data_IF_778852863251
#
_entry.id   IF_778852863251
#
_cell.length_a   1.000
_cell.length_b   1.000
_cell.length_c   1.000
_cell.angle_alpha   90.00
_cell.angle_beta   90.00
_cell.angle_gamma   90.00
#
_symmetry.space_group_name_H-M   'P 1'
#
loop_
_entity.id
_entity.type
_entity.pdbx_description
1 polymer ?
#
# COMPACT_ATOMS: atom_id res chain seq x y z
N UNK A 1 -51.21 45.25 34.65
CA UNK A 1 -50.68 43.80 33.45
C UNK A 1 -50.31 44.38 32.62
N UNK A 2 -49.23 43.94 32.49
CA UNK A 2 -48.10 44.18 31.46
C UNK A 2 -48.32 43.81 29.84
N UNK A 3 -48.18 43.94 28.83
CA UNK A 3 -48.25 43.90 27.60
C UNK A 3 -46.31 44.18 27.09
N UNK A 4 -46.47 42.94 26.46
CA UNK A 4 -44.62 42.30 26.27
C UNK A 4 -44.49 42.28 24.65
N UNK A 5 -43.63 42.81 24.13
CA UNK A 5 -43.27 42.98 23.10
C UNK A 5 -42.95 41.83 22.76
N UNK A 6 -43.27 41.02 21.32
CA UNK A 6 -42.56 40.25 21.01
C UNK A 6 -42.08 40.31 19.39
N UNK A 7 -41.10 41.26 18.87
CA UNK A 7 -40.52 41.12 17.28
C UNK A 7 -39.03 41.66 17.32
N UNK A 8 -38.57 40.89 17.49
CA UNK A 8 -36.94 41.11 17.24
C UNK A 8 -35.98 39.72 17.58
N UNK A 9 -36.37 38.84 16.44
CA UNK A 9 -35.12 37.89 16.80
C UNK A 9 -35.17 37.22 15.62
N UNK A 10 -36.00 37.43 14.55
CA UNK A 10 -36.28 36.24 13.44
C UNK A 10 -35.01 36.76 12.17
N UNK A 11 -34.25 37.98 11.69
CA UNK A 11 -33.29 38.36 11.07
C UNK A 11 -32.05 38.20 11.32
N UNK A 12 -31.55 37.86 12.53
CA UNK A 12 -30.01 37.10 12.20
C UNK A 12 -29.48 36.05 11.70
N UNK A 13 -30.58 34.97 12.07
CA UNK A 13 -30.11 33.75 11.16
C UNK A 13 -30.28 33.02 9.77
N UNK A 14 -29.87 34.00 8.98
CA UNK A 14 -30.18 34.22 7.49
C UNK A 14 -28.71 34.96 7.15
N UNK A 15 -28.66 35.93 7.59
CA UNK A 15 -27.84 36.66 7.01
C UNK A 15 -26.02 36.15 7.29
N UNK A 16 -26.11 35.61 8.71
CA UNK A 16 -25.19 34.49 8.70
C UNK A 16 -23.97 33.59 8.35
N UNK A 17 -24.67 32.88 7.71
CA UNK A 17 -23.97 31.81 6.78
C UNK A 17 -23.54 33.02 5.52
N UNK A 18 -24.43 33.80 4.29
CA UNK A 18 -24.04 34.78 3.96
C UNK A 18 -22.56 35.50 4.00
N UNK A 19 -22.55 36.00 5.11
CA UNK A 19 -21.32 36.87 5.59
C UNK A 19 -20.45 35.99 5.64
N UNK A 20 -20.63 34.65 6.35
CA UNK A 20 -19.05 34.11 6.22
C UNK A 20 -18.89 33.13 5.20
N UNK A 21 -19.80 32.98 4.15
CA UNK A 21 -19.48 32.49 2.40
C UNK A 21 -18.87 33.69 1.83
N UNK A 22 -19.05 35.00 2.18
CA UNK A 22 -18.56 36.36 1.87
C UNK A 22 -16.88 36.48 2.38
N UNK A 23 -16.88 36.06 3.76
CA UNK A 23 -15.56 36.36 4.36
C UNK A 23 -14.32 35.44 3.92
N UNK A 24 -15.25 34.17 3.54
CA UNK A 24 -14.02 32.92 2.73
C UNK A 24 -14.24 32.93 1.15
N UNK A 25 -14.54 33.81 0.39
CA UNK A 25 -14.23 34.33 -0.94
C UNK A 25 -13.28 35.75 -0.90
N UNK A 26 -12.96 36.30 0.42
CA UNK A 26 -12.12 37.26 0.59
C UNK A 26 -10.74 37.21 1.02
N UNK A 27 -10.67 35.51 1.76
CA UNK A 27 -9.33 35.44 1.95
C UNK A 27 -8.62 33.81 1.21
N UNK A 28 -9.53 33.99 0.63
CA UNK A 28 -8.99 33.25 -1.26
C UNK A 28 -8.16 34.39 -2.45
N UNK A 29 -8.81 35.49 -2.33
CA UNK A 29 -8.33 36.59 -3.35
C UNK A 29 -6.85 36.88 -2.76
N UNK A 30 -6.47 36.79 -1.89
CA UNK A 30 -5.09 37.42 -0.95
C UNK A 30 -3.73 36.30 -1.55
N UNK A 31 -3.88 35.17 -2.49
CA UNK A 31 -3.06 34.19 -2.56
C UNK A 31 -2.49 34.70 -4.22
N UNK A 32 -3.78 35.46 -4.77
CA UNK A 32 -3.99 35.41 -6.34
C UNK A 32 -2.61 36.83 -6.14
N UNK A 33 -2.99 37.94 -5.50
CA UNK A 33 -1.97 39.11 -5.83
C UNK A 33 -0.61 38.35 -5.52
N UNK A 34 -0.06 37.98 -4.54
CA UNK A 34 1.00 37.37 -4.21
C UNK A 34 2.06 36.34 -5.28
N UNK A 35 1.62 35.97 -5.93
CA UNK A 35 1.61 35.11 -6.96
C UNK A 35 2.10 36.60 -8.55
N UNK A 36 1.38 37.55 -8.80
CA UNK A 36 1.57 37.85 -9.61
C UNK A 36 3.07 39.01 -9.49
N UNK A 37 2.96 39.47 -8.15
CA UNK A 37 4.84 39.58 -7.85
C UNK A 37 5.95 39.10 -7.99
N UNK A 38 5.82 37.60 -7.61
CA UNK A 38 7.00 36.81 -7.71
C UNK A 38 7.26 36.43 -9.08
N UNK A 39 6.21 36.13 -9.70
CA UNK A 39 6.75 36.19 -11.62
C UNK A 39 7.13 36.81 -12.33
N UNK A 40 6.82 38.38 -11.57
CA UNK A 40 7.34 39.53 -12.33
C UNK A 40 8.72 39.61 -12.00
N UNK A 41 9.33 39.27 -10.35
CA UNK A 41 10.43 39.14 -9.74
C UNK A 41 11.24 38.06 -10.11
N UNK A 42 10.66 36.65 -10.77
CA UNK A 42 11.61 35.72 -11.60
C UNK A 42 11.79 36.39 -12.95
N UNK A 43 11.19 36.86 -13.93
CA UNK A 43 11.44 37.59 -15.28
C UNK A 43 13.08 38.95 -15.05
N UNK A 44 12.20 39.59 -14.11
CA UNK A 44 13.20 40.37 -13.97
C UNK A 44 14.86 39.48 -13.25
N UNK A 45 14.68 38.61 -12.73
CA UNK A 45 16.21 37.82 -12.24
C UNK A 45 16.43 37.23 -13.57
N UNK A 46 15.66 36.65 -14.27
CA UNK A 46 15.90 35.92 -15.43
C UNK A 46 16.77 37.12 -16.51
N UNK A 47 16.02 38.03 -16.42
CA UNK A 47 17.09 39.30 -17.18
C UNK A 47 18.17 39.52 -16.67
N UNK A 48 18.29 40.05 -15.60
CA UNK A 48 19.31 40.50 -14.73
C UNK A 48 20.62 39.10 -14.77
N UNK A 49 20.46 37.98 -14.82
CA UNK A 49 21.35 37.01 -15.44
C UNK A 49 22.04 36.91 -16.56
N UNK A 50 20.80 36.93 -17.75
CA UNK A 50 21.18 37.22 -19.06
C UNK A 50 22.51 38.70 -19.50
N UNK A 51 21.68 39.66 -18.66
CA UNK A 51 22.64 41.11 -18.68
C UNK A 51 23.91 40.81 -17.85
N UNK A 52 24.48 39.40 -16.93
CA UNK A 52 25.45 39.41 -16.29
C UNK A 52 25.43 40.07 -14.69
N UNK A 53 24.16 40.37 -14.49
CA UNK A 53 23.92 41.36 -13.26
C UNK A 53 23.58 40.05 -12.41
N UNK A 54 24.53 39.29 -11.57
CA UNK A 54 23.95 38.07 -11.08
C UNK A 54 24.30 37.74 -9.36
N UNK A 55 24.80 38.78 -9.21
CA UNK A 55 25.25 39.21 -7.69
C UNK A 55 23.71 39.13 -6.71
N UNK A 56 22.60 39.74 -7.13
CA UNK A 56 21.33 40.20 -6.52
C UNK A 56 20.32 39.07 -6.13
N UNK A 57 21.00 38.03 -7.47
CA UNK A 57 19.38 36.80 -7.86
C UNK A 57 19.14 36.21 -6.90
N UNK A 58 20.32 36.06 -5.51
CA UNK A 58 19.34 34.90 -4.62
C UNK A 58 18.50 35.66 -3.78
N UNK A 59 18.73 37.22 -3.34
CA UNK A 59 18.23 37.86 -2.67
C UNK A 59 16.88 38.42 -3.30
N UNK A 60 16.67 38.54 -4.33
CA UNK A 60 15.64 38.95 -4.91
C UNK A 60 14.56 37.81 -5.21
N UNK A 61 14.96 36.22 -4.88
CA UNK A 61 13.81 34.92 -5.58
C UNK A 61 13.87 34.56 -3.92
N UNK A 62 14.54 34.71 -2.67
CA UNK A 62 14.69 34.13 -1.50
C UNK A 62 13.29 33.92 -1.06
N UNK A 63 12.19 35.17 -0.83
CA UNK A 63 10.92 35.54 -0.16
C UNK A 63 10.09 34.61 -1.14
N UNK A 64 10.19 34.78 -2.52
CA UNK A 64 9.38 33.78 -3.85
C UNK A 64 9.33 32.36 -3.26
N UNK A 65 10.43 31.72 -2.91
CA UNK A 65 10.88 30.18 -3.51
C UNK A 65 10.21 29.67 -1.98
N UNK A 66 9.86 30.45 -0.90
CA UNK A 66 8.73 30.02 -0.56
C UNK A 66 7.88 29.54 -0.27
N UNK A 67 7.17 30.70 -0.53
CA UNK A 67 5.39 30.70 -0.84
C UNK A 67 4.57 30.96 -2.00
N UNK A 68 5.49 32.18 -2.74
CA UNK A 68 5.23 32.89 -3.98
C UNK A 68 5.20 31.96 -5.53
N UNK A 69 6.05 31.13 -5.79
CA UNK A 69 6.14 30.45 -7.21
C UNK A 69 5.13 28.86 -7.38
N UNK A 70 4.79 28.70 -8.57
CA UNK A 70 4.18 27.84 -9.72
C UNK A 70 5.38 26.81 -8.69
N UNK A 71 4.81 25.09 -9.11
CA UNK A 71 6.17 24.18 -8.95
C UNK A 71 7.22 24.45 -10.72
N UNK A 72 6.62 25.19 -11.60
CA UNK A 72 7.37 25.48 -12.66
C UNK A 72 8.24 26.38 -12.45
N UNK A 73 7.48 27.52 -11.87
CA UNK A 73 8.89 28.67 -11.68
C UNK A 73 9.52 28.25 -10.67
N UNK A 74 9.44 27.62 -9.45
CA UNK A 74 10.48 27.12 -7.97
C UNK A 74 11.25 26.69 -9.03
N UNK A 75 11.43 25.53 -9.89
CA UNK A 75 12.33 25.12 -11.08
C UNK A 75 13.23 25.75 -11.54
N UNK A 76 13.08 26.83 -12.06
CA UNK A 76 13.39 28.09 -12.78
C UNK A 76 14.24 28.64 -11.90
N UNK A 77 13.64 29.30 -11.16
CA UNK A 77 14.19 29.86 -9.92
C UNK A 77 15.57 29.05 -8.84
N UNK A 78 15.20 28.02 -8.73
CA UNK A 78 16.06 27.24 -8.19
C UNK A 78 17.56 26.86 -9.64
N UNK A 79 17.05 26.73 -10.13
CA UNK A 79 17.92 26.80 -11.27
C UNK A 79 18.81 28.11 -11.32
N UNK A 80 18.39 28.70 -11.41
CA UNK A 80 19.16 30.40 -11.73
C UNK A 80 19.78 30.73 -10.72
N UNK A 81 19.44 30.19 -8.96
CA UNK A 81 20.02 30.20 -8.02
C UNK A 81 21.29 29.78 -7.94
N UNK A 82 20.99 28.54 -8.69
CA UNK A 82 22.40 27.35 -8.56
C UNK A 82 23.20 27.83 -9.31
N UNK A 83 23.08 28.33 -10.64
CA UNK A 83 23.82 29.21 -11.66
C UNK A 83 24.62 30.10 -10.91
N UNK A 84 23.70 31.20 -10.34
CA UNK A 84 24.56 32.41 -9.88
C UNK A 84 25.51 32.24 -9.15
N UNK A 85 25.09 31.39 -8.28
CA UNK A 85 25.87 31.13 -7.08
C UNK A 85 27.47 30.21 -7.90
N UNK A 86 26.96 29.46 -8.44
CA UNK A 86 28.37 28.79 -9.55
C UNK A 86 28.92 29.31 -10.55
N UNK A 87 28.63 30.46 -10.52
CA UNK A 87 29.03 32.18 -11.69
C UNK A 87 29.89 32.76 -10.67
N UNK A 88 29.64 33.01 -9.11
CA UNK A 88 30.14 33.75 -8.51
C UNK A 88 31.33 32.71 -7.63
N UNK A 89 31.83 31.43 -7.94
CA UNK A 89 32.46 30.78 -7.69
C UNK A 89 31.85 30.47 -5.77
N UNK A 90 30.71 30.77 -5.63
CA UNK A 90 30.07 30.03 -3.70
C UNK A 90 29.83 28.56 -4.08
N UNK A 91 30.75 27.74 -4.17
CA UNK A 91 30.90 26.10 -4.49
C UNK A 91 29.52 25.66 -2.97
N UNK A 92 29.78 26.38 -2.03
CA UNK A 92 29.31 26.02 -0.71
C UNK A 92 27.62 26.39 -0.84
N UNK A 93 27.20 27.27 -1.46
CA UNK A 93 25.85 28.05 -1.16
C UNK A 93 25.41 27.30 -2.49
N UNK A 94 26.00 27.30 -3.86
CA UNK A 94 25.68 26.29 -4.82
C UNK A 94 25.12 24.89 -4.15
N UNK A 95 25.80 24.45 -3.60
CA UNK A 95 25.85 22.77 -2.99
C UNK A 95 24.71 23.44 -2.45
N UNK A 96 24.38 23.95 -1.70
CA UNK A 96 23.26 23.87 -0.46
C UNK A 96 21.70 24.17 -1.34
N UNK A 97 22.00 24.78 -1.70
CA UNK A 97 20.88 25.28 -2.87
C UNK A 97 20.13 24.38 -3.72
N UNK A 98 21.06 23.35 -4.34
CA UNK A 98 21.21 22.14 -4.91
C UNK A 98 20.31 21.23 -4.23
N UNK A 99 21.11 21.09 -2.66
CA UNK A 99 20.56 20.09 -1.64
C UNK A 99 19.23 20.32 -1.77
N UNK A 100 18.34 21.67 -1.85
CA UNK A 100 17.22 22.15 -1.31
C UNK A 100 16.74 21.66 -2.43
N UNK A 101 16.77 21.38 -4.01
CA UNK A 101 16.29 21.39 -4.86
C UNK A 101 15.70 20.27 -5.26
N UNK A 102 16.85 19.56 -4.87
CA UNK A 102 16.65 17.96 -5.44
C UNK A 102 15.73 17.31 -3.84
N UNK A 103 15.74 17.89 -3.11
CA UNK A 103 14.68 17.78 -1.72
C UNK A 103 13.20 18.00 -2.61
N UNK A 104 13.48 19.34 -2.87
CA UNK A 104 11.60 19.46 -3.58
C UNK A 104 11.47 18.66 -5.08
N UNK A 105 12.44 18.45 -5.81
CA UNK A 105 12.10 17.65 -7.00
C UNK A 105 13.14 16.94 -7.26
N UNK A 106 13.10 15.28 -6.50
CA UNK A 106 14.17 14.59 -6.68
C UNK A 106 14.44 13.83 -7.55
N UNK A 107 13.02 13.47 -8.06
CA UNK A 107 13.33 13.00 -9.32
C UNK A 107 13.47 13.45 -11.02
N UNK A 108 14.46 14.95 -10.64
CA UNK A 108 14.67 15.36 -11.46
C UNK A 108 16.02 15.00 -12.47
N UNK A 109 15.96 15.04 -13.94
CA UNK A 109 16.66 14.59 -14.80
C UNK A 109 17.31 15.74 -15.62
N UNK A 110 18.26 15.92 -15.48
CA UNK A 110 18.74 17.31 -16.43
C UNK A 110 18.51 16.93 -17.60
N UNK A 111 18.45 18.09 -18.63
CA UNK A 111 18.74 17.89 -20.08
C UNK A 111 20.42 18.26 -20.27
N UNK A 112 21.07 16.95 -20.74
CA UNK A 112 22.49 17.60 -21.09
C UNK A 112 22.76 18.47 -22.28
N UNK A 113 22.12 18.89 -23.10
CA UNK A 113 21.71 20.09 -24.18
C UNK A 113 21.31 21.37 -23.89
N UNK A 114 20.44 21.71 -22.51
CA UNK A 114 19.79 22.62 -22.10
C UNK A 114 20.45 23.52 -20.88
N UNK A 115 21.64 22.71 -20.15
CA UNK A 115 21.49 22.90 -18.96
C UNK A 115 23.38 23.34 -18.96
N UNK A 116 23.83 24.12 -18.17
CA UNK A 116 25.33 24.61 -18.43
C UNK A 116 26.05 23.62 -17.64
N UNK A 117 27.40 23.07 -18.06
CA UNK A 117 28.35 22.03 -17.62
C UNK A 117 28.92 22.56 -16.11
N UNK A 118 28.82 23.47 -15.34
CA UNK A 118 29.25 22.97 -13.90
C UNK A 118 27.86 22.98 -13.50
N UNK A 119 26.47 23.30 -13.53
CA UNK A 119 25.40 22.42 -13.05
C UNK A 119 25.24 21.56 -13.16
N UNK A 120 25.46 20.86 -14.35
CA UNK A 120 25.83 19.20 -14.53
C UNK A 120 26.89 18.63 -13.56
N UNK A 121 27.86 19.65 -13.41
CA UNK A 121 29.13 18.54 -12.57
C UNK A 121 28.82 18.78 -11.53
N UNK A 122 28.17 19.74 -10.67
CA UNK A 122 27.27 20.18 -9.68
C UNK A 122 26.07 18.70 -8.88
N UNK A 123 25.24 18.77 -10.15
CA UNK A 123 24.34 17.84 -10.14
C UNK A 123 24.64 15.73 -9.90
N UNK A 124 25.93 16.21 -10.67
CA UNK A 124 26.21 14.83 -10.61
C UNK A 124 27.21 14.15 -9.11
N UNK A 125 27.38 15.21 -8.44
CA UNK A 125 27.70 14.84 -7.02
C UNK A 125 26.94 14.41 -5.97
N UNK A 126 25.72 14.63 -5.94
CA UNK A 126 24.40 14.49 -5.42
C UNK A 126 24.20 12.97 -5.73
N UNK A 127 23.43 12.06 -4.62
CA UNK A 127 22.63 10.38 -5.04
C UNK A 127 20.97 11.07 -4.84
N UNK A 128 19.90 11.11 -5.60
CA UNK A 128 18.78 11.26 -5.58
C UNK A 128 17.91 10.20 -5.26
N UNK A 129 18.58 8.51 -5.34
CA UNK A 129 17.90 7.55 -5.01
C UNK A 129 16.71 7.30 -3.89
N UNK A 130 15.49 6.86 -3.93
CA UNK A 130 14.72 6.54 -2.66
C UNK A 130 15.15 6.00 -1.96
N UNK A 131 15.42 5.99 -0.52
CA UNK A 131 16.16 5.48 0.67
C UNK A 131 14.58 4.35 1.09
N UNK A 132 13.79 4.51 1.11
CA UNK A 132 12.04 4.24 1.61
C UNK A 132 11.11 4.23 0.54
N UNK A 133 10.27 3.27 0.64
CA UNK A 133 9.00 3.30 0.34
C UNK A 133 7.76 2.71 0.67
N UNK A 134 6.95 3.51 1.13
CA UNK A 134 5.50 3.09 1.99
C UNK A 134 4.84 3.16 1.23
N UNK A 135 3.62 2.53 0.71
CA UNK A 135 2.72 1.94 0.68
C UNK A 135 1.51 0.96 0.71
N UNK A 136 0.20 0.61 0.06
CA UNK A 136 -0.75 0.57 0.88
C UNK A 136 -1.01 -1.09 -0.50
N UNK A 137 -1.75 -1.85 0.29
CA UNK A 137 -2.30 -2.98 -0.74
C UNK A 137 -4.16 -2.97 -0.27
N UNK A 138 -4.23 -4.04 -1.23
CA UNK A 138 -5.62 -4.58 -1.06
C UNK A 138 -6.00 -5.51 -2.52
N UNK A 139 -6.19 -6.97 -1.98
CA UNK A 139 -6.41 -8.16 -2.98
C UNK A 139 -7.00 -8.94 -2.71
N UNK A 140 -7.60 -10.45 -3.51
CA UNK A 140 -8.09 -11.51 -3.19
C UNK A 140 -7.21 -12.21 -3.39
N UNK A 141 -7.53 -13.91 -2.83
CA UNK A 141 -7.03 -14.88 -2.75
C UNK A 141 -7.72 -16.43 -2.51
N UNK A 142 -7.42 -17.06 -2.82
CA UNK A 142 -7.76 -18.22 -3.42
C UNK A 142 -6.75 -19.54 -2.34
N UNK A 143 -7.56 -20.09 -1.64
CA UNK A 143 -7.13 -20.92 -0.65
C UNK A 143 -7.02 -22.30 -1.12
N UNK A 144 -5.86 -23.18 -1.50
CA UNK A 144 -5.77 -24.39 -1.65
C UNK A 144 -4.91 -25.18 -1.06
N UNK A 145 -5.84 -26.47 0.21
CA UNK A 145 -5.46 -27.17 1.05
C UNK A 145 -5.15 -27.94 0.49
N UNK A 146 -3.49 -28.74 0.94
CA UNK A 146 -3.05 -30.09 1.08
C UNK A 146 -3.14 -30.89 1.79
N UNK A 147 -3.92 -32.11 1.93
CA UNK A 147 -4.01 -32.75 3.00
C UNK A 147 -2.34 -33.83 2.80
N UNK A 148 -1.73 -33.89 4.22
CA UNK A 148 -0.92 -34.56 5.04
C UNK A 148 -1.30 -35.44 5.40
N UNK A 149 -2.55 -36.02 6.07
CA UNK A 149 -2.95 -37.69 6.72
C UNK A 149 -4.41 -37.04 6.69
N UNK A 150 -5.16 -37.92 5.85
CA UNK A 150 -6.53 -37.74 6.46
C UNK A 150 -7.38 -38.85 7.04
N UNK A 151 -8.33 -38.23 7.96
CA UNK A 151 -9.08 -39.25 9.23
C UNK A 151 -10.27 -38.81 8.21
N UNK A 152 -10.82 -40.40 8.51
CA UNK A 152 -12.38 -40.14 7.91
C UNK A 152 -13.22 -41.41 9.32
N UNK A 153 -14.31 -41.36 9.25
CA UNK A 153 -14.80 -42.13 9.89
C UNK A 153 -15.23 -43.51 9.14
N UNK A 154 -15.20 -43.72 8.11
CA UNK A 154 -15.28 -45.21 7.05
C UNK A 154 -13.87 -44.46 6.16
N UNK A 155 -13.73 -46.18 5.91
CA UNK A 155 -13.27 -46.83 4.88
C UNK A 155 -13.67 -46.21 3.46
N UNK A 156 -14.80 -45.99 3.28
CA UNK A 156 -15.32 -45.70 1.96
C UNK A 156 -15.84 -44.30 1.50
N UNK A 157 -15.59 -43.49 2.44
CA UNK A 157 -15.46 -41.70 2.51
C UNK A 157 -14.65 -41.56 1.31
N UNK A 158 -15.18 -39.85 0.47
CA UNK A 158 -14.45 -39.76 -0.45
C UNK A 158 -14.41 -38.16 -0.22
N UNK A 159 -13.19 -37.75 0.09
CA UNK A 159 -12.63 -36.44 0.90
C UNK A 159 -12.12 -35.34 -0.42
N UNK A 160 -12.73 -34.06 -0.24
CA UNK A 160 -12.06 -33.40 -1.40
C UNK A 160 -12.17 -31.76 -0.93
N UNK A 161 -10.73 -31.22 -1.09
CA UNK A 161 -11.29 -29.57 -0.58
C UNK A 161 -11.16 -28.79 -1.82
N UNK A 162 -12.25 -28.44 -1.98
CA UNK A 162 -12.37 -27.38 -3.43
C UNK A 162 -12.11 -25.93 -2.69
N UNK A 163 -11.81 -25.60 -4.26
CA UNK A 163 -12.08 -23.83 -3.95
C UNK A 163 -13.49 -23.19 -3.70
N UNK A 164 -13.86 -22.39 -3.14
CA UNK A 164 -15.74 -22.09 -3.08
C UNK A 164 -15.50 -20.93 -3.10
N UNK A 165 -15.29 -19.72 -2.43
CA UNK A 165 -15.32 -18.10 -2.44
C UNK A 165 -13.93 -17.81 -2.18
N UNK A 166 -13.56 -16.63 -3.13
CA UNK A 166 -12.34 -15.50 -3.07
C UNK A 166 -12.01 -15.11 -1.45
N UNK A 167 -10.98 -15.30 -0.82
CA UNK A 167 -10.79 -14.52 0.44
C UNK A 167 -10.08 -13.25 -0.22
N UNK A 168 -9.91 -12.53 0.62
CA UNK A 168 -9.45 -11.53 0.86
C UNK A 168 -8.83 -10.97 1.79
N UNK A 169 -7.39 -9.30 1.37
CA UNK A 169 -6.48 -9.05 1.93
C UNK A 169 -5.71 -7.64 1.81
N UNK A 170 -5.03 -7.27 2.92
CA UNK A 170 -5.08 -5.87 2.58
C UNK A 170 -3.82 -5.56 3.53
N UNK A 171 -3.02 -4.69 3.22
CA UNK A 171 -1.76 -4.27 4.21
C UNK A 171 -1.14 -3.14 3.65
N UNK A 172 -0.13 -2.85 4.35
CA UNK A 172 1.27 -1.71 4.37
C UNK A 172 2.56 -2.96 3.97
N UNK A 173 2.91 -1.96 2.96
CA UNK A 173 4.36 -2.11 1.91
C UNK A 173 5.08 -1.30 2.68
N UNK A 174 6.35 -1.77 2.92
CA UNK A 174 7.60 -1.16 3.54
C UNK A 174 8.39 -1.86 2.05
N UNK A 175 9.31 -1.00 1.30
CA UNK A 175 10.46 -1.41 0.83
C UNK A 175 11.63 -0.76 0.68
N UNK A 176 12.83 -0.93 1.16
CA UNK A 176 14.01 -0.63 1.04
C UNK A 176 15.02 -1.20 0.18
N UNK A 177 15.27 -0.34 -0.94
CA UNK A 177 16.58 -0.49 -1.73
C UNK A 177 17.64 -0.83 -1.52
N UNK A 178 18.41 -1.93 -1.56
CA UNK A 178 19.73 -2.53 -0.85
C UNK A 178 20.80 -2.63 -1.75
N UNK A 179 20.65 -2.89 -2.66
CA UNK A 179 21.48 -3.04 -3.60
C UNK A 179 20.49 -2.29 -5.36
N UNK A 180 21.67 -2.96 -5.99
CA UNK A 180 21.51 -2.33 -7.63
C UNK A 180 19.96 -3.50 -8.11
N UNK A 181 18.44 -2.63 -8.08
CA UNK A 181 17.59 -3.93 -8.86
C UNK A 181 17.22 -4.58 -7.16
N UNK A 182 17.82 -4.51 -6.35
CA UNK A 182 17.87 -5.47 -4.94
C UNK A 182 17.02 -4.84 -4.04
N UNK A 183 15.34 -5.03 -4.03
CA UNK A 183 14.62 -4.42 -2.87
C UNK A 183 14.30 -5.41 -1.78
N UNK A 184 14.64 -5.21 -0.13
CA UNK A 184 13.97 -5.41 0.57
C UNK A 184 12.95 -5.21 1.29
N UNK A 185 11.84 -6.31 1.15
CA UNK A 185 10.39 -6.17 1.78
C UNK A 185 10.04 -6.15 2.92
N UNK A 186 8.99 -5.78 3.65
CA UNK A 186 7.74 -6.11 4.62
C UNK A 186 6.18 -5.57 4.23
N UNK A 187 5.47 -6.68 4.93
CA UNK A 187 4.24 -6.08 3.92
C UNK A 187 3.27 -6.92 5.48
N UNK A 188 3.26 -6.28 6.64
CA UNK A 188 2.43 -6.71 7.73
C UNK A 188 0.82 -5.93 7.10
N UNK A 189 -0.10 -7.20 7.15
CA UNK A 189 -1.42 -6.86 6.89
C UNK A 189 -2.50 -8.03 7.41
N UNK A 190 -3.78 -8.03 6.93
CA UNK A 190 -5.10 -8.83 7.51
C UNK A 190 -5.38 -9.39 5.72
N UNK A 191 -5.51 -10.84 6.80
CA UNK A 191 -6.27 -11.74 5.43
C UNK A 191 -6.81 -12.73 6.28
N UNK A 192 -8.25 -12.97 4.71
CA UNK A 192 -9.05 -13.83 5.26
C UNK A 192 -9.11 -14.55 4.31
N UNK A 193 -8.93 -16.36 4.57
CA UNK A 193 -9.05 -17.45 4.04
C UNK A 193 -10.40 -17.84 3.67
N UNK A 194 -11.12 -18.30 2.39
CA UNK A 194 -12.33 -19.25 2.77
C UNK A 194 -12.11 -20.61 1.97
N UNK A 195 -12.59 -21.61 2.23
CA UNK A 195 -12.18 -22.93 1.59
C UNK A 195 -13.79 -23.42 1.98
N UNK A 196 -13.42 -24.80 0.91
CA UNK A 196 -14.36 -26.02 1.39
C UNK A 196 -14.08 -27.25 1.38
N UNK A 197 -14.81 -27.52 2.90
CA UNK A 197 -14.52 -28.98 2.74
C UNK A 197 -15.78 -29.76 2.23
N UNK A 198 -15.67 -30.74 1.59
CA UNK A 198 -16.62 -31.93 0.72
C UNK A 198 -16.39 -33.02 1.53
N UNK A 199 -16.98 -34.07 2.13
CA UNK A 199 -17.13 -35.36 2.16
C UNK A 199 -18.53 -35.83 1.59
N UNK A 200 -18.15 -36.93 0.99
CA UNK A 200 -19.26 -37.97 0.43
C UNK A 200 -19.18 -39.28 1.07
N UNK A 201 -20.06 -39.62 1.87
CA UNK A 201 -20.35 -40.84 3.12
C UNK A 201 -21.53 -42.00 2.77
N UNK A 202 -20.95 -43.06 2.55
CA UNK A 202 -22.09 -44.03 2.23
C UNK A 202 -22.75 -43.93 1.35
N UNK A 203 -22.43 -43.19 0.49
CA UNK A 203 -23.66 -43.08 -1.14
C UNK A 203 -24.70 -42.40 -0.97
N UNK A 204 -24.96 -41.87 0.27
CA UNK A 204 -26.50 -41.62 0.38
C UNK A 204 -26.43 -40.03 1.74
N UNK A 205 -25.12 -39.71 1.80
CA UNK A 205 -24.69 -38.70 2.61
C UNK A 205 -23.71 -37.54 2.09
N UNK A 206 -24.27 -36.67 2.47
CA UNK A 206 -22.91 -35.60 1.48
C UNK A 206 -22.20 -34.00 2.59
N UNK A 207 -21.75 -34.58 3.20
CA UNK A 207 -21.33 -32.99 4.02
C UNK A 207 -20.25 -32.19 3.04
N UNK A 208 -21.11 -30.94 3.80
CA UNK A 208 -19.84 -29.85 3.01
C UNK A 208 -19.83 -28.27 4.28
N UNK A 209 -18.77 -28.28 4.28
CA UNK A 209 -17.93 -27.38 5.87
C UNK A 209 -17.83 -26.48 4.65
N UNK A 210 -17.93 -25.21 5.02
CA UNK A 210 -17.48 -23.86 4.79
C UNK A 210 -16.97 -22.94 5.70
N UNK A 211 -14.98 -23.10 5.59
CA UNK A 211 -14.55 -22.81 6.91
C UNK A 211 -13.57 -21.22 6.76
N UNK A 212 -13.94 -20.59 7.14
CA UNK A 212 -13.09 -18.76 7.25
C UNK A 212 -12.08 -18.47 8.04
N UNK A 213 -10.71 -18.37 8.00
CA UNK A 213 -9.92 -17.98 8.91
C UNK A 213 -9.88 -16.56 8.71
N UNK A 214 -9.57 -15.90 9.50
CA UNK A 214 -8.87 -14.12 10.31
C UNK A 214 -7.42 -14.34 10.91
N UNK A 215 -6.54 -13.86 9.96
CA UNK A 215 -5.36 -13.97 10.39
C UNK A 215 -4.64 -12.25 10.03
N UNK A 216 -3.61 -12.22 10.96
CA UNK A 216 -3.05 -11.34 10.68
C UNK A 216 -1.54 -11.71 10.22
N UNK A 217 -0.78 -10.86 9.55
CA UNK A 217 0.43 -11.92 8.20
C UNK A 217 1.32 -10.84 7.95
N UNK A 218 2.67 -10.97 8.63
CA UNK A 218 4.10 -10.10 8.29
C UNK A 218 5.12 -11.27 7.08
N UNK A 219 4.78 -11.18 5.40
CA UNK A 219 5.54 -11.57 4.89
C UNK A 219 6.76 -10.53 4.85
N UNK A 220 7.66 -11.11 4.66
CA UNK A 220 9.58 -10.63 4.86
C UNK A 220 10.42 -11.59 3.41
N UNK A 221 10.14 -10.16 2.30
CA UNK A 221 10.92 -10.58 1.44
C UNK A 221 12.31 -10.14 0.61
N UNK A 222 12.92 -10.67 -0.27
CA UNK A 222 13.75 -10.24 -1.47
C UNK A 222 12.76 -9.70 -2.49
N UNK A 223 13.21 -9.13 -3.55
CA UNK A 223 12.75 -8.75 -4.67
C UNK A 223 13.80 -8.41 -5.70
N UNK A 224 13.87 -8.81 -6.82
CA UNK A 224 14.69 -8.52 -7.79
C UNK A 224 13.41 -7.64 -9.37
N UNK A 225 14.15 -6.20 -8.86
CA UNK A 225 13.09 -5.35 -10.02
C UNK A 225 14.59 -5.05 -11.26
N UNK A 226 13.55 -5.34 -11.88
CA UNK A 226 14.15 -4.63 -13.17
C UNK A 226 13.47 -3.67 -13.92
N UNK A 227 14.10 -2.36 -14.18
CA UNK A 227 13.49 -0.85 -14.78
C UNK A 227 13.47 -1.29 -16.45
N UNK A 228 12.42 -1.13 -17.03
CA UNK A 228 12.30 -0.89 -18.48
C UNK A 228 11.40 0.27 -18.65
N UNK A 229 11.72 1.62 -19.02
CA UNK A 229 11.19 2.96 -18.74
C UNK A 229 10.21 3.01 -17.68
N UNK A 230 9.23 3.53 -17.76
CA UNK A 230 8.10 3.37 -16.75
C UNK A 230 7.45 2.13 -15.80
N UNK A 231 8.00 0.75 -16.94
CA UNK A 231 7.70 -0.25 -16.22
C UNK A 231 8.58 -1.26 -15.89
N UNK A 232 8.59 -1.37 -14.13
CA UNK A 232 9.63 -2.07 -13.60
C UNK A 232 8.67 -3.57 -13.27
N UNK A 233 8.95 -4.80 -14.16
CA UNK A 233 8.65 -5.90 -13.70
C UNK A 233 9.78 -6.22 -12.29
N UNK A 234 9.13 -7.22 -12.02
CA UNK A 234 9.95 -7.95 -10.06
C UNK A 234 9.35 -9.28 -10.12
N UNK A 235 10.36 -9.75 -9.86
CA UNK A 235 10.07 -11.11 -8.76
C UNK A 235 10.67 -11.18 -7.41
N UNK A 236 9.93 -11.63 -6.50
CA UNK A 236 9.98 -11.79 -4.88
C UNK A 236 10.10 -13.27 -4.28
N UNK A 237 11.11 -13.37 -3.30
CA UNK A 237 11.03 -14.79 -2.57
C UNK A 237 11.13 -14.49 -0.70
N UNK A 238 10.44 -15.37 -0.36
CA UNK A 238 10.15 -14.86 1.26
C UNK A 238 9.37 -15.78 1.59
N UNK A 239 9.49 -15.49 2.69
CA UNK A 239 8.88 -16.36 4.10
C UNK A 239 7.69 -15.32 4.67
N UNK A 240 6.46 -16.07 5.22
CA UNK A 240 5.33 -15.06 6.15
C UNK A 240 5.13 -16.10 7.10
N UNK A 241 5.01 -14.98 8.52
CA UNK A 241 4.40 -15.73 9.39
C UNK A 241 2.96 -14.93 9.63
N UNK A 242 2.18 -16.19 9.91
CA UNK A 242 0.87 -15.89 9.68
C UNK A 242 0.47 -16.07 11.56
N UNK A 243 -0.17 -15.51 11.80
CA UNK A 243 -1.32 -15.22 13.41
C UNK A 243 -3.02 -15.86 13.27
N UNK A 244 -3.36 -16.75 13.16
CA UNK A 244 -4.23 -16.27 13.49
C UNK A 244 -5.76 -16.11 14.48
N UNK A 245 -6.23 -15.47 14.25
CA UNK A 245 -7.15 -14.53 15.26
C UNK A 245 -8.47 -15.07 15.12
N UNK A 246 -9.25 -15.51 14.59
CA UNK A 246 -10.20 -16.36 14.12
C UNK A 246 -10.45 -17.43 13.03
N UNK A 247 -11.37 -18.22 13.59
CA UNK A 247 -11.49 -19.63 12.62
C UNK A 247 -12.94 -19.87 13.08
N UNK A 248 -13.98 -20.03 11.52
CA UNK A 248 -15.57 -20.30 11.91
C UNK A 248 -15.71 -21.88 10.90
N UNK A 249 -16.74 -21.96 10.95
CA UNK A 249 -16.90 -23.26 10.09
C UNK A 249 -18.44 -23.20 9.95
N UNK A 250 -18.94 -23.61 8.80
CA UNK A 250 -20.51 -23.42 8.35
C UNK A 250 -20.70 -24.99 7.93
N UNK A 251 -20.94 -25.76 8.18
CA UNK A 251 -20.99 -26.99 7.87
C UNK A 251 -23.13 -27.37 7.76
N UNK A 252 -23.20 -28.12 6.77
CA UNK A 252 -24.52 -28.54 5.88
C UNK A 252 -24.53 -30.06 5.76
N UNK A 253 -24.67 -30.87 5.87
CA UNK A 253 -25.28 -31.99 5.77
C UNK A 253 -26.41 -32.37 4.77
N UNK A 254 -26.35 -32.45 3.34
CA UNK A 254 -27.08 -33.31 2.12
C UNK A 254 -27.86 -34.98 2.49
N UNK A 255 -28.64 -35.24 1.96
CA UNK A 255 -29.00 -36.75 1.95
C UNK A 255 -29.43 -36.60 0.41
N UNK A 256 -29.05 -38.05 -0.25
CA UNK A 256 -29.34 -38.22 -1.30
C UNK A 256 -30.31 -38.72 -1.77
N UNK A 257 -31.23 -38.04 -2.66
CA UNK A 257 -32.63 -38.19 -3.07
C UNK A 257 -33.87 -37.63 -2.32
N UNK A 258 -33.51 -36.75 -1.33
CA UNK A 258 -34.05 -36.11 -0.16
C UNK A 258 -34.57 -37.02 0.75
N UNK A 259 -34.26 -38.44 1.29
CA UNK A 259 -34.58 -39.62 1.74
C UNK A 259 -34.80 -38.86 3.29
N UNK A 260 -34.17 -37.95 3.54
CA UNK A 260 -34.27 -36.71 4.99
C UNK A 260 -34.17 -35.28 4.88
N UNK A 261 -34.68 -34.64 5.61
CA UNK A 261 -34.00 -32.95 5.60
C UNK A 261 -33.23 -32.71 5.63
N UNK A 262 -31.98 -31.86 5.00
CA UNK A 262 -30.57 -31.40 5.38
C UNK A 262 -30.98 -31.38 6.84
N UNK A 263 -29.40 -31.28 7.43
CA UNK A 263 -28.67 -30.62 8.68
C UNK A 263 -27.97 -29.61 8.26
N UNK A 264 -28.67 -28.24 8.76
CA UNK A 264 -27.58 -27.45 8.89
C UNK A 264 -27.66 -26.46 10.33
N UNK A 265 -26.32 -26.27 10.39
CA UNK A 265 -26.42 -25.31 12.07
C UNK A 265 -26.02 -23.94 12.16
N UNK A 266 -25.78 -23.23 13.05
CA UNK A 266 -25.28 -22.52 13.15
C UNK A 266 -23.44 -21.89 12.76
N UNK A 267 -22.98 -21.34 12.54
CA UNK A 267 -21.30 -21.02 12.56
C UNK A 267 -20.73 -21.38 14.09
N UNK A 268 -19.93 -22.59 13.85
CA UNK A 268 -19.21 -23.26 15.17
C UNK A 268 -18.09 -22.62 14.62
N UNK A 269 -17.75 -22.45 16.09
CA UNK A 269 -16.07 -21.67 16.36
C UNK A 269 -15.01 -22.96 16.42
N UNK A 270 -14.09 -22.75 15.66
CA UNK A 270 -12.99 -23.85 15.40
C UNK A 270 -11.79 -23.14 15.77
N UNK A 271 -11.77 -22.08 16.49
CA UNK A 271 -10.12 -21.68 16.68
C UNK A 271 -9.10 -22.24 17.53
N UNK A 272 -10.05 -22.79 18.80
CA UNK A 272 -8.99 -23.93 19.46
C UNK A 272 -9.00 -25.27 18.80
N UNK A 273 -8.65 -25.56 17.76
CA UNK A 273 -9.06 -26.54 16.88
C UNK A 273 -8.24 -26.54 15.53
N UNK A 274 -7.61 -25.13 15.57
CA UNK A 274 -6.54 -24.49 14.61
C UNK A 274 -4.91 -24.18 15.08
N UNK A 275 -3.78 -24.30 14.55
CA UNK A 275 -2.47 -23.74 14.89
C UNK A 275 -2.71 -22.43 14.98
N UNK A 276 -2.54 -21.52 16.05
CA UNK A 276 -2.53 -19.78 15.84
C UNK A 276 -1.26 -19.29 14.96
N UNK A 277 -0.22 -20.44 15.24
CA UNK A 277 0.98 -19.64 14.23
C UNK A 277 1.39 -20.72 13.31
N UNK A 278 1.37 -20.16 12.04
CA UNK A 278 1.68 -21.12 11.03
C UNK A 278 2.87 -19.80 10.07
N UNK A 279 3.52 -20.36 9.40
CA UNK A 279 4.56 -20.38 8.39
C UNK A 279 4.54 -20.59 7.12
N UNK A 280 4.25 -19.92 5.44
CA UNK A 280 4.61 -19.76 4.76
C UNK A 280 6.04 -19.76 3.95
N UNK A 281 6.34 -20.19 2.91
CA UNK A 281 7.11 -19.82 1.62
C UNK A 281 6.37 -19.14 0.97
N UNK A 282 6.75 -18.16 0.14
CA UNK A 282 6.08 -17.80 -1.22
C UNK A 282 6.91 -17.19 -2.17
N UNK A 283 6.62 -17.20 -3.14
CA UNK A 283 7.16 -16.52 -4.36
C UNK A 283 5.95 -15.43 -5.11
N UNK A 284 6.62 -14.33 -5.20
CA UNK A 284 5.78 -13.37 -5.49
C UNK A 284 6.55 -12.82 -7.28
N UNK A 285 5.20 -12.70 -7.80
CA UNK A 285 5.64 -11.87 -9.19
C UNK A 285 4.64 -10.29 -9.77
N UNK A 286 5.27 -9.60 -10.02
CA UNK A 286 4.06 -8.50 -10.34
C UNK A 286 4.73 -7.44 -11.31
N UNK A 287 4.27 -6.36 -11.16
CA UNK A 287 4.78 -4.90 -12.47
C UNK A 287 4.25 -3.66 -11.69
N UNK A 288 5.65 -3.05 -11.50
CA UNK A 288 5.48 -1.82 -11.06
C UNK A 288 5.21 -1.04 -12.46
N UNK A 289 4.27 0.13 -12.11
CA UNK A 289 4.42 1.62 -13.27
C UNK A 289 4.42 2.81 -11.91
N UNK A 290 5.50 3.30 -12.87
CA UNK A 290 6.27 4.70 -11.98
C UNK A 290 5.07 5.43 -12.78
N UNK A 291 4.75 6.39 -11.73
CA UNK A 291 4.39 7.50 -11.44
C UNK A 291 5.55 8.39 -10.98
N UNK A 292 4.50 10.62 -10.40
CA UNK A 292 5.70 10.95 -10.17
C UNK A 292 5.32 10.63 -8.29
N UNK A 293 7.03 10.41 -7.78
CA UNK A 293 6.61 10.26 -6.49
C UNK A 293 6.01 8.76 -5.90
N UNK A 294 5.79 7.86 -6.95
CA UNK A 294 5.41 6.73 -6.25
C UNK A 294 5.30 5.47 -7.71
N UNK A 295 4.33 4.52 -7.15
CA UNK A 295 4.50 3.39 -8.00
C UNK A 295 3.00 2.86 -7.92
N UNK A 296 2.28 2.56 -9.03
CA UNK A 296 1.32 1.74 -9.00
C UNK A 296 1.41 0.52 -8.67
N UNK A 297 1.38 -1.00 -8.54
CA UNK A 297 1.74 -2.02 -8.71
C UNK A 297 0.70 -3.08 -8.46
N UNK A 298 0.52 -4.21 -9.59
CA UNK A 298 -0.14 -5.38 -9.53
C UNK A 298 0.45 -6.37 -9.51
N UNK A 299 0.77 -7.17 -8.56
CA UNK A 299 1.11 -8.31 -8.30
C UNK A 299 0.13 -9.66 -8.07
N UNK A 300 0.69 -11.17 -8.57
CA UNK A 300 0.56 -12.17 -8.37
C UNK A 300 1.35 -13.07 -6.89
N UNK A 301 1.18 -13.57 -6.19
CA UNK A 301 1.78 -14.39 -5.39
C UNK A 301 1.28 -15.66 -5.00
N UNK A 302 2.13 -16.81 -4.45
CA UNK A 302 2.11 -17.93 -4.39
C UNK A 302 2.30 -18.45 -3.30
N UNK A 303 1.68 -18.67 -1.84
CA UNK A 303 1.85 -19.10 -0.52
C UNK A 303 1.86 -20.84 -0.33
N UNK A 304 2.52 -21.35 -0.30
CA UNK A 304 3.19 -22.80 -0.14
C UNK A 304 3.17 -22.96 1.73
N UNK A 305 2.10 -23.41 2.15
CA UNK A 305 2.34 -23.37 3.90
C UNK A 305 3.18 -24.80 4.58
N UNK A 306 3.86 -24.52 5.01
CA UNK A 306 4.93 -25.53 5.90
C UNK A 306 4.89 -26.08 7.25
N UNK A 307 3.12 -25.46 7.96
CA UNK A 307 2.72 -26.41 8.96
C UNK A 307 1.25 -27.07 8.79
N UNK A 308 0.81 -28.03 9.52
CA UNK A 308 -0.27 -28.58 10.01
C UNK A 308 -0.84 -27.48 10.70
N UNK A 309 -2.00 -26.77 9.88
CA UNK A 309 -3.31 -26.29 10.03
C UNK A 309 -3.90 -26.69 11.22
N UNK A 310 -4.07 -27.72 12.08
CA UNK A 310 -4.80 -28.20 12.73
C UNK A 310 -4.33 -28.89 14.40
N UNK A 311 -4.77 -28.24 15.33
CA UNK A 311 -4.53 -28.72 16.99
C UNK A 311 -4.69 -29.82 16.48
N UNK A 312 -3.85 -30.96 16.90
CA UNK A 312 -3.91 -32.74 16.85
C UNK A 312 -4.03 -32.90 18.35
N UNK A 313 -4.27 -32.26 19.47
CA UNK A 313 -4.54 -32.45 20.62
C UNK A 313 -6.16 -31.92 20.93
N UNK A 314 -6.60 -30.98 19.94
CA UNK A 314 -7.98 -30.34 19.72
C UNK A 314 -8.90 -31.00 19.17
N UNK A 315 -8.35 -31.68 18.04
CA UNK A 315 -9.02 -32.57 16.89
C UNK A 315 -10.16 -32.95 17.42
N UNK A 316 -10.90 -33.67 18.63
CA UNK A 316 -11.97 -34.07 18.79
C UNK A 316 -12.68 -32.99 20.09
N UNK A 317 -12.52 -32.09 20.23
CA UNK A 317 -13.22 -30.97 21.32
C UNK A 317 -14.40 -30.50 20.96
N UNK A 318 -14.57 -30.48 20.16
CA UNK A 318 -16.49 -30.07 19.44
C UNK A 318 -16.98 -31.17 19.25
N UNK A 319 -17.83 -31.63 19.90
CA UNK A 319 -19.04 -32.33 20.10
C UNK A 319 -19.61 -32.22 18.85
N UNK A 320 -20.63 -31.56 18.56
CA UNK A 320 -20.91 -31.40 17.25
C UNK A 320 -20.38 -31.04 16.24
N UNK A 321 -19.30 -30.97 15.88
CA UNK A 321 -18.93 -31.90 14.93
C UNK A 321 -18.40 -32.99 14.92
N UNK A 322 -18.05 -33.86 15.71
CA UNK A 322 -17.75 -34.87 15.88
C UNK A 322 -18.99 -36.04 15.93
N UNK A 323 -20.18 -35.47 16.41
CA UNK A 323 -21.16 -36.44 16.60
C UNK A 323 -22.57 -36.11 15.96
N UNK A 324 -22.86 -34.74 15.51
CA UNK A 324 -23.97 -34.27 14.84
C UNK A 324 -23.05 -34.45 13.30
N UNK A 325 -22.32 -33.76 12.81
CA UNK A 325 -21.82 -33.75 11.34
C UNK A 325 -20.77 -34.97 11.18
N UNK A 326 -20.20 -35.78 12.24
CA UNK A 326 -19.58 -36.50 11.85
C UNK A 326 -18.23 -36.22 11.12
N UNK A 327 -17.63 -35.19 11.58
CA UNK A 327 -16.84 -34.44 10.76
C UNK A 327 -15.41 -34.64 11.71
N UNK A 328 -14.47 -35.17 10.92
CA UNK A 328 -12.95 -34.94 12.04
C UNK A 328 -12.09 -34.43 10.99
N UNK A 329 -11.10 -33.45 11.36
CA UNK A 329 -10.30 -32.76 10.40
C UNK A 329 -9.12 -33.46 10.71
N UNK A 330 -9.12 -33.54 8.76
CA UNK A 330 -7.27 -34.00 8.40
C UNK A 330 -5.87 -33.21 8.99
N UNK A 331 -5.02 -33.59 8.93
CA UNK A 331 -3.54 -32.81 8.71
C UNK A 331 -3.51 -32.03 7.78
N UNK A 332 -3.29 -31.16 7.43
CA UNK A 332 -3.27 -30.55 6.55
C UNK A 332 -2.77 -28.86 6.38
N UNK A 333 -1.79 -28.49 5.01
CA UNK A 333 -1.20 -27.31 5.18
C UNK A 333 -2.21 -26.30 4.10
N UNK A 334 -1.98 -25.25 4.13
CA UNK A 334 -2.76 -24.40 3.30
C UNK A 334 -1.96 -23.55 2.85
N UNK A 335 -1.75 -23.65 1.63
CA UNK A 335 -1.44 -23.21 0.20
C UNK A 335 -2.49 -22.04 -0.37
N UNK A 336 -1.82 -21.06 -1.04
CA UNK A 336 -2.71 -19.97 -1.26
C UNK A 336 -2.18 -19.03 -2.46
N UNK A 337 -3.31 -18.57 -3.24
CA UNK A 337 -2.66 -18.00 -4.40
C UNK A 337 -3.22 -16.40 -4.17
N UNK A 338 -2.60 -15.64 -4.06
CA UNK A 338 -3.22 -13.94 -4.21
C UNK A 338 -3.08 -13.34 -5.36
N UNK A 339 -3.77 -12.16 -5.57
CA UNK A 339 -3.78 -11.24 -6.72
C UNK A 339 -3.92 -9.67 -5.76
N UNK A 340 -3.04 -8.74 -6.02
CA UNK A 340 -2.87 -7.56 -4.91
C UNK A 340 -2.74 -6.52 -6.10
N UNK A 341 -3.42 -5.63 -5.62
CA UNK A 341 -3.30 -4.18 -6.42
C UNK A 341 -2.77 -2.78 -5.36
N UNK A 342 -1.89 -2.05 -5.26
CA UNK A 342 -1.09 -1.58 -4.78
C UNK A 342 -0.45 -0.21 -4.81
N UNK A 343 -0.69 0.93 -4.01
CA UNK A 343 -0.02 1.91 -4.49
C UNK A 343 1.35 2.45 -3.46
N UNK A 344 2.67 2.79 -3.83
CA UNK A 344 3.64 2.81 -2.99
C UNK A 344 4.31 4.17 -3.17
N UNK A 345 4.54 5.12 -1.99
CA UNK A 345 5.09 6.17 -2.34
C UNK A 345 6.32 6.14 -1.67
N UNK A 346 7.38 7.20 -2.86
CA UNK A 346 8.58 7.02 -2.45
C UNK A 346 9.20 7.93 -1.75
N UNK A 347 10.15 8.00 -0.30
CA UNK A 347 11.05 8.80 -0.07
C UNK A 347 12.24 8.88 -0.27
N UNK A 348 12.47 10.66 -0.17
CA UNK A 348 13.66 10.82 -1.11
C UNK A 348 14.69 11.36 0.28
N UNK A 349 16.12 10.89 0.22
CA UNK A 349 16.70 11.43 1.28
C UNK A 349 18.02 12.09 0.38
N UNK A 350 18.01 13.09 -0.57
CA UNK A 350 19.23 13.19 -1.30
C UNK A 350 20.42 13.55 -0.48
N UNK A 351 21.71 13.21 -0.99
CA UNK A 351 22.51 13.94 -0.15
C UNK A 351 23.53 13.56 -0.75
N UNK A 352 24.88 14.31 -0.57
CA UNK A 352 26.46 14.71 -1.55
C UNK A 352 27.22 13.20 -1.83
N UNK A 353 27.61 12.64 -2.62
CA UNK A 353 28.42 11.14 -2.73
C UNK A 353 29.31 11.96 -2.09
N UNK A 354 30.40 10.75 -1.05
CA UNK A 354 31.19 10.88 -0.47
C UNK A 354 32.69 10.72 -1.71
#
# INVERSE_FOLDING_TARGET
MAAQNKNTSTISRFYMPVVMLMLIFITLSVDVFGQQQCTQKLKAAEQAYDEGRIENIPEMLAGCIDRGFTREEKIRAYKLVINAHLFNQDLNQASQKMLEFLRFNPEYVPNKNNEPAEFLSLYKKFETLPYLSLGVYGGINFSNIAVIKPYTISSTSKTTYEHHAPGFQFGLKFSKPVYKNIELNAEPGFLRHTFRYTEESLDFSKLTITENQDQIFLPISGSFVYPIKQWHPFISLGLSAEYLINATATPERTYAQNTQQPVSGTDIELTDMRQKFNISLFAEIGLKYKIPRGYFFLSGRYYHGLMNQVNEDKRYSNAELNYIYYYIDDDRRLNNYAISVGYMYMLYKPKRKK
#
